data_IF_279880120711
#
_entry.id   IF_279880120711
#
_cell.length_a   1.000
_cell.length_b   1.000
_cell.length_c   1.000
_cell.angle_alpha   90.00
_cell.angle_beta   90.00
_cell.angle_gamma   90.00
#
_symmetry.space_group_name_H-M   'P 1'
#
loop_
_entity.id
_entity.type
_entity.pdbx_description
1 polymer ?
#
# COMPACT_ATOMS: atom_id res chain seq x y z
N UNK A 1 0.19 -24.46 -4.94
CA UNK A 1 0.69 -23.55 -3.97
C UNK A 1 1.04 -24.37 -2.19
N UNK A 2 1.91 -24.11 -1.78
CA UNK A 2 1.93 -24.73 -0.58
C UNK A 2 0.89 -23.48 0.69
N UNK A 3 0.43 -23.50 1.42
CA UNK A 3 -0.19 -22.16 2.61
C UNK A 3 0.77 -21.63 2.73
N UNK A 4 2.25 -21.90 2.82
CA UNK A 4 3.23 -21.10 3.30
C UNK A 4 3.60 -20.30 2.69
N UNK A 5 3.47 -20.58 0.95
CA UNK A 5 3.92 -19.43 0.01
C UNK A 5 3.21 -18.42 0.16
N UNK A 6 1.74 -18.83 -0.30
CA UNK A 6 0.74 -18.02 -0.30
C UNK A 6 0.68 -16.94 0.91
N UNK A 7 0.72 -17.31 2.75
CA UNK A 7 1.10 -16.17 3.64
C UNK A 7 2.37 -15.21 3.29
N UNK A 8 3.02 -15.87 2.85
CA UNK A 8 4.42 -14.95 2.31
C UNK A 8 4.21 -14.22 1.29
N UNK A 9 3.72 -13.90 0.55
CA UNK A 9 3.07 -13.28 -0.74
C UNK A 9 2.44 -12.44 -0.31
N UNK A 10 1.11 -12.55 0.84
CA UNK A 10 -0.20 -11.68 0.98
C UNK A 10 0.85 -10.72 2.08
N UNK A 11 1.74 -11.11 2.79
CA UNK A 11 2.56 -10.62 4.03
C UNK A 11 3.50 -9.42 2.93
N UNK A 12 4.43 -9.70 2.49
CA UNK A 12 4.96 -8.67 1.17
C UNK A 12 4.05 -7.92 0.52
N UNK A 13 2.70 -8.06 0.38
CA UNK A 13 2.23 -7.45 -0.24
C UNK A 13 1.30 -6.37 0.83
N UNK A 14 2.02 -6.37 1.99
CA UNK A 14 1.61 -5.85 3.30
C UNK A 14 -0.24 -5.87 3.58
N UNK A 15 -0.68 -7.11 3.33
CA UNK A 15 -1.73 -7.70 4.11
C UNK A 15 -1.22 -7.80 5.95
N UNK A 16 -2.73 -7.31 6.51
CA UNK A 16 -2.06 -7.62 7.67
C UNK A 16 -2.97 -9.13 8.06
N UNK A 17 -2.83 -9.84 9.25
CA UNK A 17 -2.89 -10.84 9.56
C UNK A 17 -4.29 -11.24 9.81
N UNK A 18 -4.82 -10.57 9.84
CA UNK A 18 -6.38 -10.42 9.88
C UNK A 18 -6.92 -10.77 8.50
N UNK A 19 -6.47 -10.10 7.70
CA UNK A 19 -6.76 -10.13 5.91
C UNK A 19 -6.20 -11.46 5.37
N UNK A 20 -4.73 -11.74 5.82
CA UNK A 20 -4.20 -13.10 5.34
C UNK A 20 -5.19 -14.42 6.03
N UNK A 21 -5.64 -14.21 7.37
CA UNK A 21 -6.36 -15.45 7.91
C UNK A 21 -8.03 -15.14 6.96
N UNK A 22 -8.52 -13.55 6.72
CA UNK A 22 -10.05 -13.54 6.16
C UNK A 22 -9.77 -14.84 4.81
N UNK A 23 -8.59 -14.58 3.85
CA UNK A 23 -8.37 -14.87 2.47
C UNK A 23 -8.03 -15.97 2.63
N UNK A 24 -7.02 -17.15 3.37
CA UNK A 24 -7.56 -18.16 3.72
C UNK A 24 -8.60 -19.25 4.72
N UNK A 25 -9.71 -18.59 5.04
CA UNK A 25 -10.70 -18.99 5.32
C UNK A 25 -11.89 -19.09 4.12
N UNK A 26 -11.96 -18.01 2.91
CA UNK A 26 -12.86 -17.95 2.33
C UNK A 26 -12.57 -19.52 1.07
N UNK A 27 -13.08 -19.95 0.57
CA UNK A 27 -13.14 -20.82 -0.66
C UNK A 27 -13.33 -20.47 -1.78
N UNK A 28 -13.96 -18.98 -1.57
CA UNK A 28 -14.96 -19.09 -3.21
C UNK A 28 -13.69 -17.64 -3.28
N UNK A 29 -12.92 -17.88 -5.12
CA UNK A 29 -12.30 -17.17 -5.46
C UNK A 29 -12.34 -15.79 -5.58
N UNK A 30 -13.94 -15.48 -6.27
CA UNK A 30 -14.40 -14.23 -6.16
C UNK A 30 -13.96 -13.43 -4.68
N UNK A 31 -14.73 -13.97 -3.39
CA UNK A 31 -14.14 -13.11 -2.41
C UNK A 31 -12.88 -12.53 -2.24
N UNK A 32 -11.95 -14.15 -2.60
CA UNK A 32 -10.31 -13.53 -2.57
C UNK A 32 -9.84 -12.72 -3.23
N UNK A 33 -10.85 -12.05 -4.24
CA UNK A 33 -10.16 -10.90 -5.28
C UNK A 33 -10.34 -9.86 -4.86
N UNK A 34 -11.73 -10.04 -4.01
CA UNK A 34 -11.95 -8.67 -3.93
C UNK A 34 -11.62 -8.18 -2.90
N UNK A 35 -10.92 -9.10 -1.60
CA UNK A 35 -10.16 -9.17 -0.70
C UNK A 35 -8.64 -8.58 -0.95
N UNK A 36 -8.15 -8.83 -2.11
CA UNK A 36 -6.95 -8.45 -3.24
C UNK A 36 -6.95 -6.76 -3.38
N UNK A 37 -8.23 -6.43 -4.64
CA UNK A 37 -8.63 -5.68 -4.70
C UNK A 37 -8.70 -4.64 -3.84
N UNK A 38 -8.96 -5.01 -2.49
CA UNK A 38 -9.25 -3.58 -0.91
C UNK A 38 -7.76 -3.11 -0.61
N UNK A 39 -6.71 -4.41 -0.59
CA UNK A 39 -5.62 -3.84 -0.46
C UNK A 39 -5.14 -3.43 -1.13
N UNK A 40 -4.83 -3.56 -2.73
CA UNK A 40 -4.53 -2.86 -3.32
C UNK A 40 -5.08 -1.13 -3.03
N UNK A 41 -6.18 -0.67 -2.94
CA UNK A 41 -6.71 0.43 -2.97
C UNK A 41 -5.69 1.09 -1.93
N UNK A 42 -6.08 0.47 -0.66
CA UNK A 42 -5.36 0.73 0.45
C UNK A 42 -3.98 0.86 0.58
N UNK A 43 -3.42 0.33 -0.49
CA UNK A 43 -1.66 0.78 -0.79
C UNK A 43 -1.97 2.11 -1.94
N UNK A 44 -2.33 1.85 -2.39
CA UNK A 44 -3.12 3.36 -3.36
C UNK A 44 -3.32 4.42 -2.60
N UNK A 45 -3.89 4.48 -1.85
CA UNK A 45 -3.79 5.48 -0.67
C UNK A 45 -3.21 6.18 0.09
N UNK A 46 -2.18 4.82 0.57
CA UNK A 46 -1.26 5.17 1.19
C UNK A 46 -0.04 6.12 0.24
N UNK A 47 0.12 5.50 -0.85
CA UNK A 47 1.13 6.21 -1.73
C UNK A 47 0.65 7.63 -2.11
N UNK A 48 -0.52 7.83 -2.37
CA UNK A 48 -0.74 9.03 -2.53
C UNK A 48 -0.63 10.00 -1.65
N UNK A 49 -0.69 9.61 -0.16
CA UNK A 49 -0.44 10.32 0.95
C UNK A 49 0.99 10.94 0.93
N UNK A 50 1.93 9.82 0.73
CA UNK A 50 2.84 9.79 1.07
C UNK A 50 3.78 10.90 -0.32
N UNK A 51 3.14 10.58 -1.52
CA UNK A 51 3.34 11.49 -2.89
C UNK A 51 2.91 13.19 -2.06
N UNK A 52 1.85 13.11 -1.44
CA UNK A 52 1.39 14.65 -1.17
C UNK A 52 2.33 15.23 0.12
N UNK A 53 2.83 14.29 0.99
CA UNK A 53 4.28 14.87 1.67
C UNK A 53 5.35 15.32 0.86
N UNK A 54 5.78 14.61 -0.06
CA UNK A 54 6.90 14.74 -1.01
C UNK A 54 6.72 15.90 -1.43
N UNK A 55 5.32 16.24 -2.02
CA UNK A 55 4.75 17.19 -3.14
C UNK A 55 5.22 18.49 -2.08
N UNK A 56 4.77 18.51 -0.65
CA UNK A 56 4.84 19.41 0.09
C UNK A 56 6.26 19.92 0.55
N UNK A 57 7.09 19.02 0.82
CA UNK A 57 8.53 19.40 0.93
C UNK A 57 9.73 19.89 0.06
N UNK A 58 8.95 19.51 -1.72
CA UNK A 58 10.01 19.88 -2.61
C UNK A 58 9.56 21.02 -2.65
N UNK A 59 8.50 21.65 -2.50
CA UNK A 59 7.90 23.39 -2.35
C UNK A 59 8.89 23.95 -1.74
N UNK A 60 8.89 23.39 -0.38
CA UNK A 60 9.61 24.24 0.37
C UNK A 60 10.57 24.18 0.08
N UNK A 61 11.66 23.15 -0.35
CA UNK A 61 13.15 22.87 -0.56
C UNK A 61 13.50 23.85 -1.90
N UNK A 62 12.51 24.11 -2.81
CA UNK A 62 12.37 25.09 -3.62
C UNK A 62 12.37 26.00 -3.49
N UNK A 63 11.19 26.86 -2.79
CA UNK A 63 11.10 28.27 -1.68
C UNK A 63 12.29 28.48 -1.24
N UNK A 64 12.59 27.68 -0.08
CA UNK A 64 14.35 28.06 0.28
C UNK A 64 15.61 28.32 -0.70
N UNK A 65 15.54 27.70 -1.73
CA UNK A 65 16.51 27.93 -2.43
C UNK A 65 16.04 28.91 -3.61
N UNK A 66 15.18 29.79 -3.80
CA UNK A 66 14.78 30.69 -4.58
C UNK A 66 15.36 31.85 -3.50
N UNK A 67 15.65 31.95 -2.36
CA UNK A 67 15.00 32.90 -1.39
C UNK A 67 16.67 33.29 -1.10
N UNK A 68 17.68 32.05 -1.12
CA UNK A 68 19.25 32.32 -1.09
C UNK A 68 19.94 32.46 -2.40
N UNK A 69 19.04 32.15 -3.56
CA UNK A 69 19.57 33.20 -4.91
C UNK A 69 19.25 34.63 -4.95
N UNK A 70 18.86 35.42 -4.51
CA UNK A 70 19.00 36.73 -4.57
C UNK A 70 19.47 37.41 -3.57
#
# INVERSE_FOLDING_TARGET
>A
MKKQDITICLTDAGCQLDMIQQFLEKEDQDERLILLKKQKCCLLEKLHMIQKQIDCLDYFIYTLKKENQE
#
